data_IF_350036392490
#
_entry.id   IF_350036392490
#
_cell.length_a   1.000
_cell.length_b   1.000
_cell.length_c   1.000
_cell.angle_alpha   90.00
_cell.angle_beta   90.00
_cell.angle_gamma   90.00
#
_symmetry.space_group_name_H-M   'P 1'
#
loop_
_entity.id
_entity.type
_entity.pdbx_description
1 polymer ?
#
# COMPACT_ATOMS: atom_id res chain seq x y z
N UNK A 1 -15.32 7.23 11.80
CA UNK A 1 -13.65 7.75 12.50
C UNK A 1 -12.69 7.66 11.79
N UNK A 2 -12.21 8.84 11.27
CA UNK A 2 -11.10 9.17 10.85
C UNK A 2 -9.82 9.02 11.20
N UNK A 3 -8.93 8.58 10.52
CA UNK A 3 -7.60 8.79 11.06
C UNK A 3 -7.16 9.74 9.99
N UNK A 4 -6.31 10.81 10.88
CA UNK A 4 -5.81 11.83 9.97
C UNK A 4 -4.36 11.35 9.22
N UNK A 5 -4.41 12.23 8.30
CA UNK A 5 -3.25 12.35 7.26
C UNK A 5 -1.74 12.08 7.26
N UNK A 6 -1.44 12.00 8.57
CA UNK A 6 -0.18 11.67 8.98
C UNK A 6 0.27 10.47 9.30
N UNK A 7 -0.44 9.30 9.11
CA UNK A 7 0.14 8.29 9.14
C UNK A 7 0.28 7.66 7.30
N UNK A 8 0.00 7.92 6.76
CA UNK A 8 0.35 7.04 5.46
C UNK A 8 1.95 7.37 5.13
N UNK A 9 2.60 8.67 5.14
CA UNK A 9 4.15 8.98 4.83
C UNK A 9 5.04 8.25 5.95
N UNK A 10 4.23 8.29 7.11
CA UNK A 10 5.12 7.52 8.40
C UNK A 10 4.95 6.02 8.50
N UNK A 11 3.70 5.26 8.03
CA UNK A 11 3.87 3.92 7.84
C UNK A 11 4.91 3.26 6.75
N UNK A 12 5.07 4.22 5.49
CA UNK A 12 6.16 4.61 4.73
C UNK A 12 7.63 4.34 5.11
N UNK A 13 7.81 5.25 5.79
CA UNK A 13 9.07 5.87 6.25
C UNK A 13 9.32 4.56 7.88
N UNK A 14 8.32 3.98 8.60
CA UNK A 14 8.51 3.68 9.66
C UNK A 14 9.28 2.02 9.24
N UNK A 15 8.70 1.44 8.39
CA UNK A 15 9.36 0.12 7.49
C UNK A 15 10.28 0.27 6.29
N UNK A 16 10.66 1.65 6.43
CA UNK A 16 12.16 1.32 5.63
C UNK A 16 13.26 1.86 6.34
N UNK A 17 13.02 2.83 7.38
CA UNK A 17 14.12 3.55 8.26
C UNK A 17 13.83 3.03 9.91
N UNK A 18 12.93 2.61 10.52
CA UNK A 18 13.55 1.85 11.77
C UNK A 18 14.40 0.47 12.32
N UNK A 19 14.93 1.22 13.26
CA UNK A 19 16.09 0.14 13.47
C UNK A 19 15.18 -1.10 14.41
N UNK A 20 15.66 -1.82 15.18
CA UNK A 20 14.59 -2.59 16.25
C UNK A 20 14.96 -2.20 17.38
N UNK A 21 14.16 -2.35 18.74
CA UNK A 21 14.63 -1.65 19.61
C UNK A 21 15.88 -2.37 20.75
N UNK A 22 16.44 -1.47 21.06
CA UNK A 22 17.83 -1.92 22.19
C UNK A 22 17.57 -2.76 22.98
N UNK A 23 18.48 -3.80 23.08
CA UNK A 23 18.08 -4.70 24.33
C UNK A 23 17.74 -3.97 25.61
N UNK A 24 16.93 -4.30 26.35
CA UNK A 24 16.94 -3.96 27.73
C UNK A 24 17.97 -4.08 28.69
N UNK A 25 18.51 -3.07 29.14
CA UNK A 25 19.36 -3.66 30.74
C UNK A 25 19.09 -3.59 31.64
N UNK A 26 18.48 -5.02 31.81
CA UNK A 26 18.69 -5.58 33.80
C UNK A 26 19.28 -5.06 34.21
N UNK A 27 19.38 -4.16 35.27
CA UNK A 27 20.22 -3.71 36.23
C UNK A 27 20.49 -5.07 37.04
N UNK A 28 21.64 -5.77 37.21
CA UNK A 28 22.31 -6.48 38.20
C UNK A 28 23.54 -5.94 38.81
N UNK A 29 23.14 -5.35 39.69
CA UNK A 29 24.81 -5.45 40.68
C UNK A 29 25.56 -6.63 41.55
N UNK A 30 27.11 -6.10 41.41
CA UNK A 30 27.96 -7.03 42.16
C UNK A 30 28.50 -8.20 41.68
N UNK A 31 30.20 -7.82 41.22
CA UNK A 31 30.85 -8.53 41.00
C UNK A 31 32.28 -7.92 40.51
N UNK A 32 33.58 -7.73 41.39
CA UNK A 32 34.48 -7.75 40.51
C UNK A 32 34.87 -7.81 39.38
N UNK A 33 35.95 -6.69 38.84
CA UNK A 33 36.80 -6.71 38.35
C UNK A 33 37.20 -7.36 36.31
N UNK A 34 36.41 -6.52 35.80
CA UNK A 34 36.06 -6.40 34.36
C UNK A 34 35.83 -5.16 33.56
N UNK A 35 35.64 -4.30 32.81
CA UNK A 35 35.42 -3.77 32.24
C UNK A 35 34.45 -4.05 30.99
N UNK A 36 33.32 -3.75 31.42
CA UNK A 36 32.29 -4.37 30.28
C UNK A 36 32.48 -4.25 28.91
N UNK A 37 31.99 -4.46 28.07
CA UNK A 37 31.51 -4.53 26.22
C UNK A 37 31.96 -2.86 25.90
N UNK A 38 31.06 -2.15 26.57
CA UNK A 38 30.82 -0.48 25.81
C UNK A 38 31.88 0.13 26.94
N UNK A 39 32.13 -0.28 28.52
CA UNK A 39 33.55 0.39 28.71
C UNK A 39 34.73 0.36 28.28
N UNK A 40 35.28 -0.78 27.34
CA UNK A 40 36.58 -0.84 26.70
C UNK A 40 36.33 0.09 25.63
N UNK A 41 35.63 0.31 25.17
CA UNK A 41 35.96 1.23 23.83
C UNK A 41 35.53 2.08 23.87
N UNK A 42 35.17 3.08 25.42
CA UNK A 42 35.15 4.44 25.83
C UNK A 42 36.48 4.17 26.39
N UNK A 43 37.40 3.41 27.31
CA UNK A 43 38.86 2.93 27.53
C UNK A 43 39.48 3.39 27.15
N UNK A 44 39.52 2.85 25.66
CA UNK A 44 40.57 2.96 24.62
C UNK A 44 40.62 4.35 23.42
N UNK A 45 39.73 5.23 23.83
CA UNK A 45 39.59 6.83 23.59
C UNK A 45 40.36 7.71 23.94
N UNK A 46 40.85 7.29 25.59
CA UNK A 46 41.49 7.72 26.34
C UNK A 46 42.57 7.34 27.07
N UNK A 47 43.27 6.15 26.30
CA UNK A 47 44.17 5.31 26.34
C UNK A 47 44.90 5.00 25.19
N UNK A 48 46.10 4.97 24.99
CA UNK A 48 47.16 5.32 25.68
C UNK A 48 47.29 6.81 26.53
N UNK A 49 48.03 7.12 27.41
CA UNK A 49 48.20 8.80 27.54
C UNK A 49 49.75 8.57 27.66
N UNK A 50 50.34 9.33 26.78
CA UNK A 50 51.59 9.37 26.75
C UNK A 50 52.56 10.65 26.79
N UNK A 51 52.04 11.90 27.84
CA UNK A 51 52.80 12.91 27.79
C UNK A 51 54.22 13.14 27.31
N UNK A 52 54.31 13.99 26.62
CA UNK A 52 55.42 14.74 25.77
C UNK A 52 56.54 15.68 26.76
N UNK A 53 56.70 15.95 27.58
CA UNK A 53 56.81 16.64 28.96
C UNK A 53 57.87 15.60 29.77
N UNK A 54 59.32 15.51 30.20
CA UNK A 54 59.84 14.89 30.63
C UNK A 54 59.44 14.35 32.40
N UNK A 55 58.85 13.87 32.20
CA UNK A 55 58.22 13.34 33.91
C UNK A 55 59.52 12.53 34.54
N UNK A 56 59.22 11.69 35.45
CA UNK A 56 59.67 11.02 36.13
C UNK A 56 60.91 9.71 35.70
N UNK A 57 60.24 9.85 34.45
CA UNK A 57 61.33 8.84 33.40
C UNK A 57 61.51 9.71 32.25
N UNK A 58 62.30 9.37 31.07
CA UNK A 58 62.56 9.94 29.80
C UNK A 58 61.04 9.17 28.53
N UNK A 59 60.91 10.38 28.09
CA UNK A 59 59.92 10.03 26.81
C UNK A 59 60.31 8.75 26.03
N UNK A 60 61.72 8.27 25.75
CA UNK A 60 61.89 7.62 24.52
C UNK A 60 61.57 6.15 25.45
N UNK A 61 60.82 5.86 26.68
CA UNK A 61 60.67 4.61 26.97
C UNK A 61 59.14 4.77 26.25
N UNK A 62 58.24 5.39 25.43
CA UNK A 62 57.21 5.13 24.58
C UNK A 62 57.27 4.29 23.21
N UNK A 63 58.90 4.43 22.78
CA UNK A 63 59.51 4.14 21.82
C UNK A 63 60.26 2.78 21.72
N UNK A 64 59.91 1.73 21.05
CA UNK A 64 61.57 0.50 21.07
C UNK A 64 62.27 1.05 20.33
N UNK A 65 63.30 0.76 21.36
CA UNK A 65 65.00 0.93 21.06
C UNK A 65 64.91 0.33 19.50
N UNK A 66 64.83 -0.43 19.30
CA UNK A 66 65.16 -1.36 17.85
C UNK A 66 64.66 -0.64 16.26
N UNK A 67 63.44 -0.42 16.41
CA UNK A 67 62.61 -0.52 15.43
C UNK A 67 61.92 1.59 15.09
N UNK A 68 62.19 2.17 16.71
CA UNK A 68 61.69 3.33 16.97
C UNK A 68 60.13 3.34 17.16
N UNK A 69 58.96 1.74 17.23
CA UNK A 69 57.51 1.67 17.21
C UNK A 69 57.26 1.98 18.79
N UNK A 70 56.41 3.02 17.92
CA UNK A 70 55.90 3.68 19.47
C UNK A 70 54.64 2.51 20.07
N UNK A 71 54.58 2.31 21.60
CA UNK A 71 54.09 0.98 22.24
C UNK A 71 52.87 1.82 22.19
N UNK A 72 51.77 1.57 21.46
CA UNK A 72 50.69 2.20 22.16
C UNK A 72 49.79 1.25 22.68
N UNK A 73 49.88 0.62 23.35
CA UNK A 73 49.86 -0.23 24.67
C UNK A 73 50.08 0.36 26.22
N UNK A 74 51.46 1.28 26.59
CA UNK A 74 51.87 1.78 27.42
C UNK A 74 51.24 3.44 27.75
N UNK A 75 50.61 3.46 28.63
CA UNK A 75 49.70 4.01 29.50
C UNK A 75 50.41 5.03 30.65
N UNK A 76 50.23 6.50 30.67
CA UNK A 76 51.24 6.45 32.43
C UNK A 76 49.84 7.60 32.83
N UNK A 77 49.79 7.59 34.16
CA UNK A 77 48.70 8.16 34.80
C UNK A 77 49.70 9.06 35.93
N UNK A 78 49.12 10.49 35.83
CA UNK A 78 49.36 11.96 36.44
C UNK A 78 49.34 11.55 37.43
N UNK A 79 47.65 11.28 38.06
CA UNK A 79 47.05 11.21 39.35
C UNK A 79 48.14 10.39 40.51
N UNK A 80 48.32 9.14 40.08
CA UNK A 80 49.72 7.99 40.98
C UNK A 80 50.86 8.02 40.54
N UNK A 81 51.84 8.86 39.28
CA UNK A 81 52.56 8.36 38.66
C UNK A 81 53.37 6.91 38.68
N UNK A 82 52.35 6.31 37.82
CA UNK A 82 52.40 4.99 37.44
C UNK A 82 52.58 4.93 36.16
N UNK A 83 52.97 3.55 35.42
CA UNK A 83 52.74 2.75 34.46
C UNK A 83 51.31 1.72 33.90
N UNK A 84 50.82 1.78 33.51
CA UNK A 84 50.18 0.70 33.29
C UNK A 84 49.82 0.50 31.85
N UNK A 85 49.90 -0.60 31.42
CA UNK A 85 49.77 -1.67 29.49
C UNK A 85 47.77 -1.50 29.61
N UNK A 86 47.28 -0.45 28.69
CA UNK A 86 46.24 -0.22 28.86
C UNK A 86 45.48 -1.75 27.70
N UNK A 87 45.98 -2.37 27.01
CA UNK A 87 45.33 -3.65 26.61
C UNK A 87 45.12 -4.58 28.02
N UNK A 88 46.34 -4.53 28.51
CA UNK A 88 46.39 -5.66 29.23
C UNK A 88 45.23 -5.03 30.70
N UNK A 89 45.04 -4.18 30.88
CA UNK A 89 43.48 -3.98 31.71
C UNK A 89 42.51 -3.81 30.83
N UNK A 90 42.74 -3.60 29.67
CA UNK A 90 41.05 -4.23 29.67
C UNK A 90 40.85 -5.05 29.15
N UNK A 91 41.80 -6.45 28.99
CA UNK A 91 41.66 -7.59 28.40
C UNK A 91 42.16 -8.91 29.43
N UNK A 92 42.96 -8.52 30.35
CA UNK A 92 43.57 -9.40 31.26
C UNK A 92 43.05 -9.94 32.67
N UNK A 93 41.35 -9.41 32.59
CA UNK A 93 40.87 -10.22 33.36
C UNK A 93 41.07 -10.01 35.24
N UNK A 94 41.28 -11.13 35.92
CA UNK A 94 41.64 -11.18 37.27
C UNK A 94 43.52 -11.46 37.27
N UNK A 95 44.09 -11.93 36.13
CA UNK A 95 45.37 -12.59 36.44
C UNK A 95 46.16 -10.99 35.99
N UNK A 96 46.75 -10.54 37.75
CA UNK A 96 47.51 -8.90 37.77
C UNK A 96 48.82 -9.31 37.45
N UNK A 97 49.15 -8.42 36.61
CA UNK A 97 50.65 -8.09 36.42
C UNK A 97 51.06 -6.70 36.96
N UNK A 98 52.16 -6.36 36.75
CA UNK A 98 53.12 -5.47 37.45
C UNK A 98 52.25 -4.00 36.87
N UNK A 99 52.60 -4.26 35.20
CA UNK A 99 51.55 -3.50 34.67
C UNK A 99 50.13 -3.00 34.67
N UNK A 100 49.40 -4.04 35.21
CA UNK A 100 47.88 -3.53 35.38
C UNK A 100 47.77 -3.33 37.10
N UNK A 101 48.78 -3.20 37.89
CA UNK A 101 49.01 -2.73 39.52
C UNK A 101 49.46 -1.10 38.99
N UNK A 102 50.11 -1.06 38.22
CA UNK A 102 51.08 0.26 38.15
C UNK A 102 52.47 0.08 38.58
N UNK A 103 53.69 0.49 37.18
CA UNK A 103 54.69 0.50 37.52
C UNK A 103 54.84 1.96 37.80
N UNK A 104 56.10 1.69 39.16
CA UNK A 104 56.90 2.92 39.52
C UNK A 104 58.45 2.59 39.66
N UNK A 105 58.80 1.98 39.28
CA UNK A 105 60.35 1.75 39.73
C UNK A 105 61.17 2.49 38.09
N UNK A 106 61.86 3.17 38.50
CA UNK A 106 62.23 4.04 37.42
C UNK A 106 64.16 3.87 36.98
N UNK A 107 64.20 3.17 37.74
CA UNK A 107 66.06 2.69 37.67
C UNK A 107 65.71 1.15 36.49
N UNK A 108 64.90 0.76 36.60
CA UNK A 108 65.10 -0.34 35.56
C UNK A 108 64.07 -0.20 34.94
N UNK A 109 63.23 0.85 34.65
CA UNK A 109 61.91 0.72 33.22
C UNK A 109 61.91 0.06 32.08
N UNK A 110 63.42 -0.01 31.68
CA UNK A 110 63.27 -0.30 30.19
C UNK A 110 63.89 -1.67 30.50
N UNK A 111 63.85 -2.46 31.19
CA UNK A 111 64.01 -4.03 31.46
C UNK A 111 62.38 -4.32 31.89
N UNK A 112 61.81 -4.09 32.61
CA UNK A 112 60.72 -4.08 32.92
C UNK A 112 59.25 -4.19 31.95
N UNK A 113 60.08 -3.25 31.29
CA UNK A 113 59.16 -2.83 29.34
C UNK A 113 59.45 -3.86 28.68
N UNK A 114 60.72 -4.23 28.62
CA UNK A 114 61.23 -5.31 27.16
C UNK A 114 60.65 -6.60 27.80
N UNK A 115 60.51 -7.16 29.45
CA UNK A 115 60.43 -8.18 29.89
C UNK A 115 58.89 -8.59 29.65
N UNK A 116 58.17 -7.43 29.61
CA UNK A 116 56.20 -7.35 29.79
C UNK A 116 56.11 -7.53 27.89
N UNK A 117 56.31 -6.66 27.05
CA UNK A 117 56.13 -6.73 25.66
C UNK A 117 56.82 -8.30 25.47
N UNK A 118 57.43 -8.98 25.94
CA UNK A 118 57.60 -10.22 25.48
C UNK A 118 56.82 -11.72 26.24
N UNK A 119 56.48 -10.79 27.05
CA UNK A 119 55.50 -11.79 27.99
C UNK A 119 54.25 -12.24 27.44
N UNK A 120 54.02 -13.65 27.42
CA UNK A 120 52.87 -14.02 27.21
C UNK A 120 51.40 -13.78 27.31
N UNK A 121 51.28 -13.35 28.32
CA UNK A 121 50.24 -12.89 28.93
C UNK A 121 49.97 -11.58 28.08
N UNK A 122 51.11 -10.31 27.71
CA UNK A 122 50.74 -9.59 27.07
C UNK A 122 49.99 -9.87 25.51
N UNK A 123 50.85 -10.58 25.27
CA UNK A 123 51.02 -11.75 23.79
C UNK A 123 49.19 -11.71 23.20
N UNK A 124 48.61 -12.04 24.19
CA UNK A 124 47.54 -13.25 24.21
C UNK A 124 46.10 -11.86 24.29
N UNK A 125 46.80 -11.14 25.21
CA UNK A 125 45.92 -9.82 25.06
C UNK A 125 45.81 -8.93 23.91
N UNK A 126 47.31 -8.93 23.40
CA UNK A 126 47.40 -8.31 21.95
C UNK A 126 46.53 -8.76 20.83
N UNK A 127 46.67 -10.27 21.05
CA UNK A 127 45.89 -11.20 20.14
C UNK A 127 44.05 -10.79 20.06
N UNK A 128 43.90 -10.71 21.33
CA UNK A 128 42.29 -10.70 21.54
C UNK A 128 41.84 -9.27 21.47
N UNK A 129 42.84 -8.54 21.45
CA UNK A 129 42.40 -6.69 20.68
C UNK A 129 42.66 -6.95 19.42
N UNK A 130 43.49 -7.62 19.04
CA UNK A 130 43.67 -7.00 17.38
C UNK A 130 41.95 -7.92 16.76
N UNK A 131 41.77 -9.49 17.09
CA UNK A 131 41.07 -9.90 16.89
C UNK A 131 39.12 -9.09 17.07
N UNK A 132 39.32 -8.58 17.89
CA UNK A 132 38.29 -7.26 18.02
C UNK A 132 38.31 -6.66 16.80
N UNK A 133 39.14 -6.22 17.07
CA UNK A 133 39.44 -5.09 15.46
C UNK A 133 38.96 -5.50 14.64
N UNK A 134 39.17 -6.24 13.99
CA UNK A 134 39.14 -6.81 12.55
C UNK A 134 37.84 -7.35 12.68
N UNK A 135 37.20 -8.24 13.81
CA UNK A 135 35.50 -8.97 13.64
C UNK A 135 34.85 -7.73 13.62
N UNK A 136 34.46 -6.66 14.40
CA UNK A 136 33.90 -5.37 14.53
C UNK A 136 33.60 -4.81 12.90
N UNK A 137 34.66 -4.52 12.33
CA UNK A 137 34.41 -3.76 11.34
C UNK A 137 34.10 -4.95 10.13
N UNK A 138 34.19 -5.88 9.79
CA UNK A 138 33.96 -6.61 8.78
C UNK A 138 32.31 -7.28 9.34
N UNK A 139 31.95 -7.43 10.08
CA UNK A 139 30.65 -7.96 10.72
C UNK A 139 29.44 -6.78 10.51
N UNK A 140 29.65 -5.47 10.95
CA UNK A 140 28.87 -4.42 10.27
C UNK A 140 29.24 -4.22 9.21
N UNK A 141 30.07 -4.19 8.12
CA UNK A 141 30.03 -4.07 6.77
C UNK A 141 29.04 -4.80 6.03
N UNK A 142 28.92 -6.39 6.50
CA UNK A 142 28.78 -7.40 5.50
C UNK A 142 26.85 -6.94 6.24
N UNK A 143 26.37 -6.67 7.39
CA UNK A 143 25.14 -6.55 7.50
C UNK A 143 24.65 -5.63 6.76
N UNK A 144 25.24 -4.61 6.80
CA UNK A 144 24.89 -3.14 5.53
C UNK A 144 24.76 -3.52 4.00
N UNK A 145 25.88 -4.49 3.73
CA UNK A 145 24.93 -4.76 2.34
C UNK A 145 24.49 -5.70 2.27
N UNK A 146 24.06 -6.76 3.18
CA UNK A 146 23.32 -8.04 3.21
C UNK A 146 21.62 -6.94 3.51
N UNK A 147 21.66 -5.92 4.12
CA UNK A 147 20.69 -5.15 4.27
C UNK A 147 20.25 -4.49 2.65
N UNK A 148 21.20 -4.07 1.90
CA UNK A 148 21.01 -3.21 0.97
C UNK A 148 20.26 -3.89 0.12
N UNK A 149 20.72 -5.47 0.27
CA UNK A 149 20.60 -6.26 -1.27
C UNK A 149 19.03 -6.61 -1.14
N UNK A 150 18.82 -7.06 0.17
CA UNK A 150 17.63 -6.96 0.39
C UNK A 150 16.51 -6.26 0.18
N UNK A 151 16.41 -4.80 0.31
CA UNK A 151 15.86 -3.62 -0.03
C UNK A 151 15.90 -3.28 -1.64
N UNK A 152 16.73 -4.01 -2.20
CA UNK A 152 16.79 -4.12 -3.53
C UNK A 152 15.77 -5.06 -3.98
N UNK A 153 15.96 -6.51 -3.59
CA UNK A 153 14.90 -7.14 -3.69
C UNK A 153 13.79 -6.97 -3.40
N UNK A 154 12.97 -6.68 -1.97
CA UNK A 154 11.88 -5.89 -2.01
C UNK A 154 11.12 -5.16 -2.54
N UNK A 155 12.16 -3.97 -3.18
CA UNK A 155 11.82 -2.89 -4.26
C UNK A 155 11.35 -3.18 -5.28
N UNK A 156 12.13 -4.64 -6.08
CA UNK A 156 12.01 -5.69 -7.41
C UNK A 156 10.53 -6.12 -7.05
N UNK A 157 10.37 -6.97 -5.78
CA UNK A 157 8.95 -7.32 -5.79
C UNK A 157 7.80 -6.19 -5.42
N UNK A 158 7.72 -5.40 -5.24
CA UNK A 158 7.04 -4.47 -5.20
C UNK A 158 6.37 -4.02 -6.24
N UNK A 159 7.64 -3.31 -7.07
CA UNK A 159 7.68 -3.26 -8.42
C UNK A 159 6.39 -4.24 -9.29
N UNK A 160 6.72 -5.04 -9.09
CA UNK A 160 5.54 -6.04 -9.67
C UNK A 160 4.50 -6.56 -8.80
N UNK A 161 4.52 -6.04 -8.31
CA UNK A 161 3.08 -6.43 -7.18
C UNK A 161 2.14 -4.94 -7.63
N UNK A 162 3.10 -4.09 -7.71
CA UNK A 162 2.32 -2.75 -8.02
C UNK A 162 1.62 -2.61 -10.07
N UNK A 163 2.64 -3.28 -10.60
CA UNK A 163 2.49 -3.66 -12.11
C UNK A 163 1.37 -4.45 -12.46
N UNK A 164 0.98 -5.43 -11.79
CA UNK A 164 -0.31 -6.56 -11.35
C UNK A 164 -1.57 -5.50 -11.35
N UNK A 165 -1.43 -5.11 -9.87
CA UNK A 165 -2.62 -4.10 -9.53
C UNK A 165 -2.61 -3.15 -10.56
N UNK A 166 -2.07 -2.11 -11.33
CA UNK A 166 -2.18 -1.28 -12.73
C UNK A 166 -2.82 -2.09 -13.48
N UNK A 167 -2.44 -3.61 -13.56
CA UNK A 167 -3.04 -4.20 -15.16
C UNK A 167 -4.61 -4.65 -14.74
N UNK A 168 -4.78 -5.29 -13.09
CA UNK A 168 -5.95 -5.43 -12.83
C UNK A 168 -7.27 -4.51 -13.35
N UNK A 169 -6.68 -3.25 -12.78
CA UNK A 169 -7.52 -2.17 -12.55
C UNK A 169 -8.05 -1.48 -14.36
N UNK A 170 -6.88 -1.25 -14.41
CA UNK A 170 -6.64 -0.90 -16.35
C UNK A 170 -7.97 -2.17 -16.96
N UNK A 171 -8.09 -3.37 -16.51
CA UNK A 171 -9.22 -3.96 -17.28
C UNK A 171 -10.41 -4.20 -16.35
N UNK A 172 -10.56 -3.37 -15.43
CA UNK A 172 -11.71 -4.07 -14.71
C UNK A 172 -12.00 -4.40 -14.11
N UNK A 173 -11.56 -6.21 -13.89
CA UNK A 173 -11.35 -6.91 -13.34
C UNK A 173 -11.32 -7.04 -11.38
N UNK A 174 -11.72 -8.01 -11.05
CA UNK A 174 -12.04 -7.92 -9.62
C UNK A 174 -10.38 -8.48 -8.99
N UNK A 175 -9.96 -8.00 -7.95
CA UNK A 175 -8.89 -8.08 -7.78
C UNK A 175 -8.77 -9.84 -6.78
N UNK A 176 -9.84 -9.67 -5.83
CA UNK A 176 -10.48 -10.82 -5.13
C UNK A 176 -11.22 -12.24 -5.63
N UNK A 177 -11.05 -12.98 -4.77
CA UNK A 177 -11.78 -14.67 -5.54
C UNK A 177 -12.51 -14.08 -3.65
N UNK A 178 -13.60 -15.84 -3.87
CA UNK A 178 -14.18 -15.37 -2.90
C UNK A 178 -13.75 -16.45 -1.13
N UNK A 179 -12.47 -17.40 -1.16
CA UNK A 179 -12.98 -17.28 0.76
C UNK A 179 -11.21 -17.67 0.41
N UNK A 180 -10.24 -18.02 -0.66
CA UNK A 180 -8.99 -18.23 -0.44
C UNK A 180 -7.75 -17.95 -0.77
N UNK A 181 -7.33 -16.30 0.10
CA UNK A 181 -6.16 -15.84 0.50
C UNK A 181 -5.56 -15.66 0.87
N UNK A 182 -4.85 -17.69 1.96
CA UNK A 182 -4.14 -17.53 2.80
C UNK A 182 -2.78 -17.81 2.15
N UNK A 183 -1.80 -17.46 2.42
CA UNK A 183 -0.31 -17.48 1.83
C UNK A 183 0.08 -19.40 1.72
N UNK A 184 -0.02 -20.04 2.89
CA UNK A 184 0.29 -21.41 2.98
C UNK A 184 -0.33 -22.07 1.87
N UNK A 185 -1.52 -21.81 1.31
CA UNK A 185 -2.59 -22.61 0.36
C UNK A 185 -1.85 -22.35 -1.61
N UNK A 186 -1.26 -21.09 -1.32
CA UNK A 186 -0.48 -21.13 -2.65
C UNK A 186 -0.04 -21.70 -3.70
N UNK A 187 0.05 -23.08 -3.20
CA UNK A 187 1.15 -24.13 -4.01
C UNK A 187 -0.39 -25.30 -4.56
N UNK A 188 -1.66 -25.25 -3.82
CA UNK A 188 -2.82 -25.87 -4.24
C UNK A 188 -3.28 -25.33 -5.21
N UNK A 189 -3.14 -25.92 -6.17
CA UNK A 189 -3.26 -26.01 -7.73
C UNK A 189 -5.50 -25.98 -7.67
N UNK A 190 -5.79 -26.55 -6.67
CA UNK A 190 -7.01 -27.15 -6.42
C UNK A 190 -8.06 -25.82 -5.98
N UNK A 191 -7.45 -24.87 -5.43
CA UNK A 191 -8.05 -23.11 -4.60
C UNK A 191 -7.86 -22.17 -6.00
N UNK A 192 -8.96 -21.44 -6.26
CA UNK A 192 -8.89 -20.06 -6.39
C UNK A 192 -8.78 -19.17 -5.39
N UNK A 193 -7.39 -18.67 -5.99
CA UNK A 193 -6.81 -17.68 -4.83
C UNK A 193 -7.31 -16.24 -5.49
N UNK A 194 -8.19 -16.19 -6.31
CA UNK A 194 -8.40 -14.52 -7.11
C UNK A 194 -7.96 -14.28 -8.15
N UNK A 195 -7.82 -13.22 -8.72
CA UNK A 195 -7.29 -12.93 -10.53
C UNK A 195 -5.27 -12.04 -9.37
N UNK A 196 -5.57 -11.55 -8.54
CA UNK A 196 -4.53 -11.01 -8.27
C UNK A 196 -3.69 -11.90 -8.23
N UNK A 197 -4.04 -13.01 -6.85
CA UNK A 197 -2.73 -13.57 -6.40
C UNK A 197 -2.67 -14.74 -8.14
N UNK A 198 -3.46 -15.13 -8.30
CA UNK A 198 -3.28 -16.01 -9.77
C UNK A 198 -2.46 -15.56 -11.12
N UNK A 199 -2.08 -14.57 -11.07
CA UNK A 199 -1.49 -13.65 -11.98
C UNK A 199 0.10 -13.37 -11.06
N UNK A 200 0.15 -13.05 -10.12
CA UNK A 200 1.36 -13.40 -9.38
C UNK A 200 1.70 -15.06 -9.22
N UNK A 201 0.62 -15.82 -9.12
CA UNK A 201 1.69 -17.04 -9.26
C UNK A 201 1.92 -17.48 -10.51
N UNK A 202 1.34 -17.01 -11.54
CA UNK A 202 1.53 -17.23 -13.13
C UNK A 202 3.47 -16.39 -13.61
N UNK A 203 3.09 -15.34 -12.87
CA UNK A 203 4.29 -14.62 -12.89
C UNK A 203 5.68 -15.12 -12.39
N UNK A 204 5.45 -15.67 -11.34
CA UNK A 204 6.71 -16.72 -10.64
C UNK A 204 7.24 -17.82 -11.44
N UNK A 205 6.23 -18.21 -12.14
CA UNK A 205 6.78 -19.22 -13.40
C UNK A 205 8.06 -18.86 -14.05
N UNK A 206 8.23 -17.21 -14.25
CA UNK A 206 8.78 -16.71 -15.45
C UNK A 206 9.97 -15.58 -14.74
N UNK A 207 9.55 -15.55 -13.93
CA UNK A 207 10.40 -14.45 -13.09
C UNK A 207 10.54 -14.65 -11.48
N UNK A 208 12.62 -15.15 -11.54
CA UNK A 208 12.93 -15.59 -10.46
C UNK A 208 13.08 -15.03 -9.20
N UNK A 209 12.59 -13.99 -8.93
CA UNK A 209 12.41 -12.75 -8.31
C UNK A 209 11.55 -13.32 -7.17
N UNK A 210 9.99 -13.19 -8.34
CA UNK A 210 9.11 -13.22 -7.49
C UNK A 210 9.02 -14.92 -7.22
N UNK A 211 9.92 -16.18 -7.68
CA UNK A 211 10.24 -17.35 -7.20
C UNK A 211 10.40 -17.54 -5.92
N UNK A 212 11.82 -16.76 -6.01
CA UNK A 212 12.31 -16.96 -4.75
C UNK A 212 11.74 -16.53 -3.68
N UNK A 213 11.03 -15.18 -3.83
CA UNK A 213 9.99 -14.56 -2.88
C UNK A 213 8.89 -15.40 -2.58
N UNK A 214 8.16 -15.73 -3.56
CA UNK A 214 7.27 -16.59 -3.18
C UNK A 214 7.13 -17.98 -2.21
N UNK A 215 8.74 -18.63 -2.72
CA UNK A 215 8.82 -19.93 -1.76
C UNK A 215 9.02 -19.86 -0.40
N UNK A 216 9.77 -18.41 -0.48
CA UNK A 216 10.26 -18.31 0.82
C UNK A 216 9.09 -17.79 1.97
N UNK A 217 7.98 -17.31 1.21
CA UNK A 217 6.89 -16.97 2.08
C UNK A 217 5.63 -18.10 2.40
N UNK A 218 5.99 -18.90 1.35
CA UNK A 218 4.86 -20.02 1.70
C UNK A 218 5.49 -21.08 2.87
N UNK A 219 7.19 -21.36 2.70
CA UNK A 219 7.80 -21.94 3.36
C UNK A 219 7.31 -21.48 4.85
N UNK A 220 7.40 -19.90 5.00
CA UNK A 220 7.27 -19.42 6.59
C UNK A 220 6.03 -19.28 6.68
N UNK A 221 5.22 -19.32 6.11
CA UNK A 221 3.59 -19.57 6.06
C UNK A 221 3.18 -21.20 6.51
N UNK A 222 3.77 -21.50 5.91
CA UNK A 222 3.09 -23.45 6.75
C UNK A 222 3.75 -23.47 7.77
N UNK A 223 4.97 -23.53 7.83
CA UNK A 223 5.64 -23.71 9.74
C UNK A 223 5.21 -22.90 10.41
N UNK A 224 4.49 -21.75 10.16
CA UNK A 224 3.36 -21.14 11.41
C UNK A 224 2.33 -21.94 11.09
N UNK A 225 1.50 -22.14 10.70
CA UNK A 225 0.23 -22.65 10.46
C UNK A 225 0.46 -24.02 11.24
N UNK A 226 1.49 -24.84 10.72
CA UNK A 226 1.62 -26.05 11.45
C UNK A 226 1.83 -26.09 12.74
N UNK A 227 2.62 -24.98 13.66
CA UNK A 227 3.08 -24.77 14.71
C UNK A 227 1.99 -23.95 16.07
N UNK A 228 0.51 -24.04 15.30
CA UNK A 228 -0.64 -23.75 15.73
C UNK A 228 -0.31 -22.11 16.84
N UNK A 229 1.08 -21.84 16.98
CA UNK A 229 1.47 -20.51 17.64
C UNK A 229 0.11 -19.04 16.81
N UNK A 230 -1.03 -18.97 18.15
CA UNK A 230 -1.59 -17.79 17.71
C UNK A 230 -0.78 -16.79 18.39
N UNK A 231 0.43 -16.34 17.84
CA UNK A 231 1.07 -15.31 18.60
C UNK A 231 1.75 -14.56 17.36
N UNK A 232 1.55 -12.98 17.07
CA UNK A 232 1.89 -11.67 16.59
C UNK A 232 2.98 -11.57 15.53
N UNK A 233 2.65 -11.12 14.67
CA UNK A 233 2.97 -10.85 13.07
C UNK A 233 4.27 -10.69 13.22
N UNK A 234 4.54 -12.07 12.55
CA UNK A 234 6.07 -13.01 12.19
C UNK A 234 6.23 -11.90 11.26
N UNK A 235 7.80 -11.40 11.56
CA UNK A 235 7.89 -10.35 10.30
C UNK A 235 8.28 -11.09 8.65
N UNK A 236 7.22 -11.44 8.37
CA UNK A 236 6.93 -11.68 6.96
C UNK A 236 6.22 -10.76 6.38
N UNK A 237 7.35 -10.85 5.32
CA UNK A 237 6.93 -9.20 4.37
C UNK A 237 6.50 -9.91 3.39
N UNK A 238 5.28 -10.09 2.96
CA UNK A 238 5.09 -10.76 1.71
C UNK A 238 4.45 -9.77 0.66
N UNK A 239 4.03 -8.95 0.68
CA UNK A 239 3.45 -7.47 0.30
C UNK A 239 2.21 -8.40 -0.87
N UNK A 240 2.05 -9.51 -0.73
CA UNK A 240 0.91 -9.70 -1.33
C UNK A 240 -0.67 -9.62 -0.16
N UNK A 241 -0.95 -9.46 0.77
CA UNK A 241 -1.37 -9.31 1.52
C UNK A 241 -2.56 -8.55 1.43
N UNK A 242 -4.12 -8.89 1.58
CA UNK A 242 -5.41 -8.12 0.99
C UNK A 242 -4.89 -6.52 1.54
N UNK A 243 -4.57 -6.48 3.12
CA UNK A 243 -4.16 -4.92 3.74
C UNK A 243 -3.07 -4.09 2.86
N UNK A 244 -1.79 -4.98 2.19
CA UNK A 244 -0.99 -4.57 1.37
C UNK A 244 -1.18 -3.79 0.40
N UNK A 245 -2.15 -4.71 -1.30
CA UNK A 245 -2.38 -4.17 -1.80
C UNK A 245 -3.92 -3.19 -1.54
N UNK A 246 -4.52 -3.07 -0.86
CA UNK A 246 -5.78 -1.93 -0.77
C UNK A 246 -4.43 -0.92 -0.98
N UNK A 247 -3.48 -0.53 0.67
CA UNK A 247 -2.22 0.44 0.46
C UNK A 247 -2.04 0.97 -0.92
N UNK A 248 -2.09 -0.25 -1.21
CA UNK A 248 -1.36 0.43 -2.93
C UNK A 248 -2.52 1.12 -3.86
N UNK A 249 -3.63 0.33 -3.71
CA UNK A 249 -4.96 0.42 -4.56
C UNK A 249 -4.97 2.33 -4.44
N UNK A 250 -5.18 2.35 -2.82
CA UNK A 250 -5.74 3.78 -2.19
C UNK A 250 -4.10 4.33 -2.61
N UNK A 251 -2.96 4.24 -2.61
CA UNK A 251 -1.85 5.24 -2.96
C UNK A 251 -2.16 5.76 -4.85
N UNK A 252 -2.38 4.55 -5.60
CA UNK A 252 -2.28 4.73 -7.00
C UNK A 252 -3.70 6.08 -6.71
N UNK A 253 -4.89 5.78 -6.37
CA UNK A 253 -6.55 6.24 -6.68
C UNK A 253 -5.64 8.26 -6.29
N UNK A 254 -5.10 8.00 -4.97
CA UNK A 254 -4.52 9.79 -4.42
C UNK A 254 -3.97 10.19 -5.83
N UNK A 255 -2.70 9.37 -5.98
CA UNK A 255 -1.99 9.99 -6.99
C UNK A 255 -3.13 10.11 -8.37
N UNK A 256 -4.08 9.63 -8.60
CA UNK A 256 -4.98 10.05 -10.15
C UNK A 256 -5.65 11.25 -9.18
N UNK A 257 -6.36 11.13 -8.73
CA UNK A 257 -7.00 12.35 -7.86
C UNK A 257 -6.26 13.33 -7.75
N UNK A 258 -5.36 13.76 -7.10
CA UNK A 258 -4.18 14.80 -7.08
C UNK A 258 -3.54 15.58 -9.17
N UNK A 259 -3.43 14.19 -9.74
CA UNK A 259 -3.31 14.40 -10.65
C UNK A 259 -4.84 15.14 -11.54
N UNK A 260 -5.69 14.55 -11.11
CA UNK A 260 -7.11 15.08 -11.96
C UNK A 260 -7.33 16.67 -11.29
N UNK A 261 -6.96 17.09 -10.04
CA UNK A 261 -6.94 18.39 -9.60
C UNK A 261 -6.01 19.41 -9.94
N UNK A 262 -5.19 18.89 -9.92
CA UNK A 262 -4.06 19.94 -10.50
C UNK A 262 -4.27 20.13 -12.19
N UNK A 263 -5.02 19.56 -12.82
CA UNK A 263 -5.40 19.96 -14.45
C UNK A 263 -6.83 20.86 -14.22
N UNK A 264 -7.29 20.45 -13.29
CA UNK A 264 -8.95 20.98 -13.11
C UNK A 264 -8.33 22.56 -12.60
N UNK A 265 -7.35 22.49 -11.20
CA UNK A 265 -6.89 24.07 -11.51
C UNK A 265 -6.49 24.87 -12.23
N UNK A 266 -5.37 23.66 -13.17
CA UNK A 266 -4.78 24.56 -14.59
C UNK A 266 -5.98 25.19 -15.16
N UNK A 267 -6.68 24.57 -15.84
CA UNK A 267 -8.69 24.83 -16.21
C UNK A 267 -8.97 25.87 -15.79
N UNK A 268 -8.78 26.39 -15.01
CA UNK A 268 -9.93 27.53 -14.20
C UNK A 268 -10.87 27.20 -13.81
N UNK A 269 -11.29 26.49 -14.49
CA UNK A 269 -13.08 26.09 -14.84
C UNK A 269 -13.45 24.90 -14.82
N UNK A 270 -14.79 24.08 -14.52
CA UNK A 270 -14.63 22.90 -14.58
C UNK A 270 -16.61 22.78 -14.32
N UNK A 271 -16.86 21.12 -14.87
CA UNK A 271 -18.39 21.21 -14.32
C UNK A 271 -18.47 20.11 -14.20
N UNK A 272 -19.74 19.66 -13.12
CA UNK A 272 -19.87 18.00 -12.53
C UNK A 272 -21.04 17.36 -12.80
N UNK A 273 -20.84 16.10 -12.80
CA UNK A 273 -21.82 15.60 -13.48
C UNK A 273 -22.23 14.30 -12.59
N UNK A 274 -23.63 13.90 -11.59
CA UNK A 274 -23.62 13.17 -10.66
C UNK A 274 -25.08 12.31 -10.95
N UNK A 275 -24.69 11.12 -10.59
CA UNK A 275 -25.69 10.46 -11.05
C UNK A 275 -25.72 9.19 -9.29
N UNK A 276 -26.59 9.13 -9.22
CA UNK A 276 -27.09 7.93 -8.32
C UNK A 276 -28.02 6.52 -8.71
N UNK A 277 -26.97 5.58 -8.01
CA UNK A 277 -27.79 4.09 -7.98
C UNK A 277 -27.81 3.30 -6.48
N UNK A 278 -28.81 2.47 -6.36
CA UNK A 278 -28.95 1.42 -5.49
C UNK A 278 -27.72 0.10 -6.00
N UNK A 279 -26.95 0.05 -4.58
CA UNK A 279 -26.46 -1.01 -4.57
C UNK A 279 -26.83 -2.72 -4.42
N UNK A 280 -26.08 -3.59 -4.39
CA UNK A 280 -26.54 -5.00 -3.75
C UNK A 280 -27.19 -4.81 -2.46
N UNK A 281 -26.79 -3.92 -1.76
CA UNK A 281 -27.02 -3.82 0.26
C UNK A 281 -27.96 -2.84 -0.08
N UNK A 282 -29.04 -2.41 -1.01
CA UNK A 282 -30.01 -1.62 -0.87
C UNK A 282 -29.05 0.11 -0.79
N UNK A 283 -28.11 0.57 -0.56
CA UNK A 283 -27.59 1.49 -0.13
C UNK A 283 -27.43 2.64 -1.70
N UNK A 284 -27.95 3.33 -1.15
CA UNK A 284 -27.42 4.45 -2.67
C UNK A 284 -25.73 4.83 -2.28
N UNK A 285 -25.45 4.57 -3.94
CA UNK A 285 -24.19 5.15 -4.14
C UNK A 285 -24.51 6.46 -5.49
N UNK A 286 -23.78 7.48 -5.30
CA UNK A 286 -23.66 8.78 -5.75
C UNK A 286 -21.89 8.92 -7.10
N UNK A 287 -21.86 8.49 -7.68
CA UNK A 287 -21.02 8.76 -8.81
C UNK A 287 -20.63 10.25 -9.25
N UNK A 288 -19.55 11.02 -9.15
CA UNK A 288 -19.37 12.21 -8.97
C UNK A 288 -18.51 11.99 -10.37
N UNK A 289 -18.51 12.87 -11.49
CA UNK A 289 -17.60 13.06 -12.69
C UNK A 289 -17.08 14.28 -12.55
N UNK A 290 -15.88 14.69 -13.09
CA UNK A 290 -15.64 16.48 -12.98
C UNK A 290 -15.53 15.97 -14.85
N UNK A 291 -15.73 16.99 -15.77
CA UNK A 291 -15.17 17.49 -16.79
C UNK A 291 -15.03 18.76 -16.77
N UNK A 292 -13.47 18.91 -17.44
CA UNK A 292 -12.55 20.28 -17.47
C UNK A 292 -11.60 19.85 -18.97
N UNK A 293 -11.22 21.38 -19.31
CA UNK A 293 -10.01 21.31 -20.48
C UNK A 293 -9.18 21.32 -20.13
N UNK A 294 -8.28 19.76 -20.41
CA UNK A 294 -6.91 20.36 -20.68
C UNK A 294 -6.21 20.30 -21.92
N UNK A 295 -5.00 20.79 -22.12
CA UNK A 295 -4.44 21.38 -23.49
C UNK A 295 -5.37 20.95 -24.40
N UNK A 296 -6.29 22.05 -24.71
CA UNK A 296 -7.65 21.70 -25.58
C UNK A 296 -8.33 20.86 -25.76
N UNK A 297 -8.31 20.13 -25.35
CA UNK A 297 -9.05 18.99 -25.03
C UNK A 297 -10.16 18.53 -23.79
N UNK A 298 -11.21 17.95 -23.92
CA UNK A 298 -12.18 18.03 -23.31
C UNK A 298 -12.00 16.69 -22.53
N UNK A 299 -11.62 16.25 -21.05
CA UNK A 299 -11.61 15.46 -20.19
C UNK A 299 -12.77 15.37 -19.40
N UNK A 300 -13.09 13.86 -19.15
CA UNK A 300 -14.20 13.57 -18.33
C UNK A 300 -13.61 12.71 -17.48
N UNK A 301 -13.74 12.99 -16.07
CA UNK A 301 -12.80 11.52 -15.04
C UNK A 301 -14.11 11.28 -13.59
N UNK A 302 -13.94 10.27 -13.71
CA UNK A 302 -14.24 9.81 -12.18
C UNK A 302 -13.84 10.57 -11.40
N UNK A 303 -14.10 11.02 -10.33
CA UNK A 303 -13.91 11.69 -9.12
C UNK A 303 -13.51 10.72 -7.74
N UNK A 304 -15.36 10.50 -7.73
CA UNK A 304 -15.47 9.73 -6.64
C UNK A 304 -16.73 8.83 -6.64
N UNK A 305 -16.84 7.48 -6.15
CA UNK A 305 -17.94 6.83 -5.64
C UNK A 305 -18.31 7.34 -4.65
N UNK A 306 -19.50 7.83 -3.64
CA UNK A 306 -19.81 8.07 -2.27
C UNK A 306 -21.42 7.29 -2.02
N UNK A 307 -21.13 6.87 -0.60
CA UNK A 307 -22.23 6.19 -0.44
C UNK A 307 -22.62 7.13 0.61
N UNK A 308 -24.35 7.30 -0.02
CA UNK A 308 -25.37 8.16 0.69
C UNK A 308 -26.32 7.78 1.78
N UNK A 309 -26.01 8.66 2.92
CA UNK A 309 -26.90 8.19 3.91
C UNK A 309 -28.12 8.96 3.69
N UNK A 310 -28.29 9.82 2.92
CA UNK A 310 -29.76 10.97 2.85
C UNK A 310 -29.62 11.10 1.79
N UNK A 311 -30.84 10.93 0.84
CA UNK A 311 -31.28 11.43 -0.50
C UNK A 311 -32.10 13.19 -0.52
N UNK A 312 -31.55 13.87 0.54
CA UNK A 312 -31.68 15.44 0.43
C UNK A 312 -30.93 15.96 -1.05
N UNK A 313 -31.07 17.40 -1.51
CA UNK A 313 -30.30 17.93 -2.22
C UNK A 313 -29.06 18.66 -1.61
N UNK A 314 -29.68 19.21 -0.33
CA UNK A 314 -28.43 19.59 0.30
C UNK A 314 -27.60 18.47 1.30
N UNK A 315 -28.13 17.49 1.37
CA UNK A 315 -27.02 15.94 1.70
C UNK A 315 -26.16 15.78 0.12
N UNK A 316 -26.71 16.12 -1.59
CA UNK A 316 -25.87 15.53 -2.07
C UNK A 316 -24.44 16.91 -2.39
N UNK A 317 -24.92 17.78 -1.90
CA UNK A 317 -24.15 19.49 -2.26
C UNK A 317 -23.23 19.29 -0.86
N UNK A 318 -23.33 19.21 0.35
CA UNK A 318 -22.65 18.94 1.61
C UNK A 318 -21.37 17.86 1.24
N UNK A 319 -21.92 16.63 0.97
CA UNK A 319 -20.84 15.54 0.33
C UNK A 319 -20.32 15.74 -0.53
N UNK A 320 -21.03 16.27 -1.33
CA UNK A 320 -19.70 17.10 -3.05
C UNK A 320 -18.74 17.74 -2.74
N UNK A 321 -19.08 18.83 -1.97
CA UNK A 321 -18.19 19.76 -1.17
C UNK A 321 -17.04 19.58 -0.48
N UNK A 322 -17.37 18.25 0.08
CA UNK A 322 -16.29 17.84 1.29
C UNK A 322 -15.52 17.47 0.59
N UNK A 323 -15.84 16.57 -0.69
CA UNK A 323 -15.07 16.09 -1.47
C UNK A 323 -14.12 16.79 -2.44
N UNK A 324 -14.51 18.20 -2.97
CA UNK A 324 -14.05 19.12 -4.01
C UNK A 324 -12.81 19.48 -2.91
N UNK A 325 -13.21 19.84 -1.50
CA UNK A 325 -12.24 20.65 -0.66
C UNK A 325 -11.08 19.49 -0.09
N UNK A 326 -11.21 17.85 -0.08
CA UNK A 326 -10.32 17.02 0.31
C UNK A 326 -9.46 16.95 -0.69
N UNK A 327 -9.87 17.04 -2.12
CA UNK A 327 -9.11 17.25 -3.61
C UNK A 327 -8.49 18.38 -3.76
N UNK A 328 -8.64 19.71 -3.19
CA UNK A 328 -8.27 20.93 -3.28
C UNK A 328 -8.68 21.28 -4.74
N UNK A 329 -10.03 21.26 -4.61
CA UNK A 329 -10.61 21.66 -6.01
C UNK A 329 -11.59 22.79 -5.75
N UNK A 330 -11.48 24.01 -5.94
CA UNK A 330 -12.62 25.19 -5.62
C UNK A 330 -14.01 24.90 -6.23
N UNK A 331 -14.82 24.59 -5.61
CA UNK A 331 -16.36 24.64 -6.05
C UNK A 331 -16.86 25.85 -6.40
N UNK A 332 -16.47 27.32 -6.43
CA UNK A 332 -16.50 28.72 -7.08
C UNK A 332 -15.94 28.41 -8.46
N UNK A 333 -15.63 28.12 -8.69
CA UNK A 333 -14.88 27.55 -10.32
C UNK A 333 -15.96 26.58 -10.52
N UNK A 334 -16.58 25.88 -10.33
CA UNK A 334 -17.60 24.76 -10.61
C UNK A 334 -18.79 25.98 -11.50
N UNK A 335 -18.56 25.47 -13.13
CA UNK A 335 -19.47 26.88 -14.13
C UNK A 335 -20.83 26.21 -14.45
N UNK A 336 -21.00 24.45 -14.25
CA UNK A 336 -22.23 23.98 -14.48
C UNK A 336 -21.93 22.61 -13.94
N UNK A 337 -23.14 21.94 -13.52
CA UNK A 337 -23.88 21.02 -13.24
C UNK A 337 -24.73 19.79 -13.87
N UNK A 338 -24.81 18.62 -13.65
CA UNK A 338 -25.85 17.83 -14.44
C UNK A 338 -26.42 16.77 -13.77
N UNK A 339 -27.34 16.49 -13.79
CA UNK A 339 -28.22 15.47 -13.04
C UNK A 339 -29.57 14.73 -13.70
N UNK A 340 -29.82 14.10 -13.21
CA UNK A 340 -31.33 13.50 -13.23
C UNK A 340 -32.02 14.67 -12.84
N UNK A 341 -33.88 14.55 -12.71
CA UNK A 341 -34.85 15.53 -13.00
C UNK A 341 -35.46 15.32 -11.36
N UNK A 342 -34.84 14.25 -10.29
CA UNK A 342 -35.47 14.32 -9.37
C UNK A 342 -35.61 15.98 -8.33
N UNK A 343 -36.57 15.73 -7.68
CA UNK A 343 -36.76 17.17 -6.80
C UNK A 343 -35.83 17.45 -5.85
N UNK A 344 -34.83 16.19 -5.32
CA UNK A 344 -33.84 16.51 -4.37
C UNK A 344 -32.41 17.07 -5.52
N UNK A 345 -32.49 16.73 -6.86
CA UNK A 345 -31.30 17.10 -7.57
C UNK A 345 -31.75 18.85 -8.43
N UNK A 346 -33.07 18.81 -8.67
CA UNK A 346 -33.74 20.16 -9.63
C UNK A 346 -34.32 21.00 -9.29
N UNK A 347 -34.58 20.61 -7.60
CA UNK A 347 -35.84 21.50 -6.69
C UNK A 347 -34.97 22.76 -6.79
N UNK A 348 -35.98 24.01 -6.90
CA UNK A 348 -35.65 25.02 -7.19
C UNK A 348 -35.07 25.63 -6.38
N UNK A 349 -35.26 25.27 -4.71
CA UNK A 349 -34.96 26.53 -3.36
C UNK A 349 -33.67 24.75 -2.68
N UNK A 350 -33.96 24.19 -2.97
CA UNK A 350 -33.56 22.60 -1.78
C UNK A 350 -33.26 21.98 -2.67
N UNK A 351 -32.39 21.65 -3.70
CA UNK A 351 -32.42 20.63 -4.82
C UNK A 351 -30.56 20.77 -4.86
N UNK A 352 -30.15 20.05 -5.07
CA UNK A 352 -28.59 19.92 -5.20
C UNK A 352 -27.90 21.37 -6.23
N UNK A 353 -28.69 21.58 -7.43
CA UNK A 353 -28.57 21.85 -8.30
C UNK A 353 -28.65 23.85 -7.36
N UNK A 354 -29.70 24.08 -6.91
CA UNK A 354 -29.73 25.77 -6.28
C UNK A 354 -28.97 25.62 -4.80
N UNK A 355 -28.21 24.32 -4.70
CA UNK A 355 -26.77 24.62 -3.96
C UNK A 355 -25.69 25.08 -4.39
N UNK A 356 -25.28 24.27 -5.52
CA UNK A 356 -24.55 24.87 -6.89
C UNK A 356 -24.53 26.19 -7.04
N UNK A 357 -26.15 26.46 -7.20
CA UNK A 357 -25.74 27.87 -7.68
C UNK A 357 -25.81 28.83 -6.67
N UNK A 358 -26.10 28.93 -5.73
CA UNK A 358 -25.94 29.54 -4.13
C UNK A 358 -24.19 29.63 -4.41
N UNK A 359 -23.52 28.57 -4.42
CA UNK A 359 -21.78 28.40 -4.98
C UNK A 359 -21.17 29.05 -5.68
N UNK A 360 -21.65 29.42 -6.84
CA UNK A 360 -21.21 29.86 -8.02
C UNK A 360 -22.50 30.19 -8.77
N UNK A 361 -22.85 31.82 -8.67
CA UNK A 361 -23.87 32.84 -10.10
C UNK A 361 -23.94 31.81 -10.94
N UNK A 362 -22.65 31.39 -11.60
CA UNK A 362 -22.29 31.19 -13.01
C UNK A 362 -23.04 29.86 -13.26
N UNK A 363 -23.16 28.84 -12.42
CA UNK A 363 -23.01 27.72 -12.60
C UNK A 363 -24.64 27.19 -13.64
N UNK A 364 -24.47 26.51 -14.25
CA UNK A 364 -25.51 25.99 -15.42
C UNK A 364 -25.63 25.03 -15.22
N UNK A 365 -26.98 24.52 -14.35
CA UNK A 365 -27.46 23.33 -14.73
C UNK A 365 -28.29 22.42 -16.00
N UNK A 366 -27.64 21.38 -16.43
CA UNK A 366 -28.33 20.51 -17.62
C UNK A 366 -28.59 19.74 -17.21
N UNK A 367 -29.90 19.45 -17.14
CA UNK A 367 -30.83 18.14 -17.17
C UNK A 367 -30.12 17.32 -17.69
N UNK A 368 -30.58 15.65 -17.33
CA UNK A 368 -30.06 14.45 -18.04
C UNK A 368 -31.25 13.97 -18.84
N UNK A 369 -30.25 14.66 -20.68
CA UNK A 369 -31.28 14.22 -21.99
C UNK A 369 -31.47 12.94 -21.77
N UNK A 370 -30.93 11.77 -21.33
CA UNK A 370 -31.21 10.40 -21.29
C UNK A 370 -32.67 10.19 -20.79
N UNK A 371 -32.72 11.02 -19.30
CA UNK A 371 -33.80 10.62 -18.23
C UNK A 371 -34.78 11.71 -19.24
N UNK A 372 -34.39 12.80 -19.62
CA UNK A 372 -35.86 13.43 -20.30
C UNK A 372 -36.45 12.32 -20.96
N UNK A 373 -35.33 12.22 -22.89
CA UNK A 373 -36.26 11.32 -23.41
C UNK A 373 -36.93 9.91 -22.97
N UNK A 374 -36.73 9.23 -21.73
CA UNK A 374 -37.12 8.10 -20.82
C UNK A 374 -38.35 8.91 -20.51
N UNK A 375 -38.74 10.10 -19.91
CA UNK A 375 -39.56 10.50 -19.34
C UNK A 375 -40.82 10.96 -20.40
N UNK A 376 -40.36 11.24 -21.62
CA UNK A 376 -40.81 11.33 -23.02
C UNK A 376 -41.76 10.20 -23.36
N UNK A 377 -40.68 9.11 -23.51
CA UNK A 377 -41.56 7.95 -23.76
C UNK A 377 -42.23 7.54 -22.98
N UNK A 378 -42.01 7.63 -21.66
CA UNK A 378 -43.00 6.75 -20.56
C UNK A 378 -44.53 7.71 -20.63
N UNK A 379 -44.73 8.72 -21.29
CA UNK A 379 -45.65 9.32 -21.29
C UNK A 379 -46.50 9.40 -22.37
N UNK A 380 -45.44 9.07 -23.74
CA UNK A 380 -46.31 8.49 -25.20
C UNK A 380 -46.87 7.14 -24.89
N UNK A 381 -46.08 6.51 -24.04
CA UNK A 381 -46.35 4.56 -24.31
C UNK A 381 -47.60 5.13 -23.43
N UNK A 382 -48.28 5.87 -22.06
CA UNK A 382 -49.21 5.74 -22.06
C UNK A 382 -50.62 6.94 -22.18
N UNK A 383 -50.02 7.78 -23.28
CA UNK A 383 -50.80 8.45 -23.82
C UNK A 383 -52.35 7.76 -24.42
N UNK A 384 -52.08 6.42 -25.16
CA UNK A 384 -53.39 6.00 -25.70
C UNK A 384 -53.59 4.63 -25.03
N UNK A 385 -54.18 4.32 -24.93
CA UNK A 385 -54.87 2.99 -24.17
C UNK A 385 -54.46 1.64 -24.75
N UNK A 386 -54.36 1.72 -26.38
CA UNK A 386 -53.68 1.03 -28.02
C UNK A 386 -52.23 1.20 -27.26
N UNK A 387 -51.36 1.62 -27.28
CA UNK A 387 -50.43 1.95 -26.85
C UNK A 387 -50.11 0.85 -25.10
N UNK A 388 -50.60 1.54 -24.13
CA UNK A 388 -50.71 1.00 -23.17
C UNK A 388 -50.98 -0.15 -23.08
N UNK A 389 -51.95 -1.00 -23.70
CA UNK A 389 -52.29 -2.19 -23.37
C UNK A 389 -51.12 -3.17 -24.11
N UNK A 390 -50.63 -2.59 -25.68
CA UNK A 390 -49.41 -2.87 -26.02
C UNK A 390 -48.11 -3.43 -25.41
N UNK A 391 -47.84 -2.61 -24.48
CA UNK A 391 -46.37 -2.56 -23.63
C UNK A 391 -46.99 -3.35 -22.40
N UNK A 392 -48.28 -3.18 -21.96
CA UNK A 392 -48.61 -4.46 -21.26
C UNK A 392 -48.50 -5.40 -21.01
N UNK A 393 -49.34 -5.90 -22.68
CA UNK A 393 -48.98 -7.55 -22.63
C UNK A 393 -47.28 -7.88 -23.07
N UNK A 394 -46.30 -7.11 -23.82
CA UNK A 394 -45.03 -7.59 -24.10
C UNK A 394 -44.32 -7.45 -22.40
N UNK A 395 -45.16 -6.48 -21.23
CA UNK A 395 -44.26 -6.76 -20.58
C UNK A 395 -44.77 -8.31 -19.24
N UNK A 396 -46.34 -8.36 -19.57
CA UNK A 396 -46.98 -9.67 -18.87
C UNK A 396 -45.85 -11.07 -19.77
N UNK A 397 -45.63 -10.61 -20.90
CA UNK A 397 -45.19 -12.00 -21.72
C UNK A 397 -43.55 -12.09 -20.94
N UNK A 398 -42.75 -10.79 -21.01
CA UNK A 398 -41.61 -10.94 -20.10
C UNK A 398 -41.70 -11.66 -19.34
N UNK A 399 -42.17 -11.38 -18.03
CA UNK A 399 -43.00 -11.66 -16.68
C UNK A 399 -43.27 -12.99 -16.77
N UNK A 400 -44.16 -13.76 -17.43
CA UNK A 400 -44.80 -15.13 -17.34
C UNK A 400 -43.52 -15.90 -17.89
N UNK A 401 -42.33 -15.94 -18.88
CA UNK A 401 -41.66 -16.69 -19.22
C UNK A 401 -40.45 -16.44 -18.02
N UNK A 402 -40.35 -15.42 -17.36
CA UNK A 402 -39.30 -15.35 -15.77
C UNK A 402 -39.15 -16.10 -14.93
N UNK A 403 -40.94 -16.04 -14.61
CA UNK A 403 -41.42 -15.98 -13.31
C UNK A 403 -41.24 -18.06 -13.48
N UNK A 404 -40.55 -18.95 -14.11
CA UNK A 404 -40.63 -20.20 -14.42
C UNK A 404 -39.30 -20.59 -14.68
N UNK A 405 -38.47 -21.27 -14.08
CA UNK A 405 -37.25 -22.24 -14.63
C UNK A 405 -37.93 -23.09 -15.58
N UNK A 406 -38.90 -23.65 -15.99
CA UNK A 406 -39.08 -24.09 -16.64
C UNK A 406 -39.58 -23.97 -17.90
N UNK A 407 -40.32 -22.53 -17.66
CA UNK A 407 -40.60 -21.71 -19.24
C UNK A 407 -39.42 -21.35 -19.19
N UNK A 408 -38.43 -20.92 -18.97
CA UNK A 408 -37.03 -20.69 -19.04
C UNK A 408 -36.72 -21.24 -19.85
N UNK A 409 -36.19 -22.87 -19.57
CA UNK A 409 -35.53 -23.84 -19.97
C UNK A 409 -35.96 -24.04 -21.59
N UNK A 410 -37.70 -24.13 -21.55
CA UNK A 410 -37.78 -24.06 -22.59
C UNK A 410 -37.91 -22.89 -24.02
N UNK A 411 -37.94 -21.63 -23.25
CA UNK A 411 -37.44 -20.80 -24.08
C UNK A 411 -36.60 -20.33 -24.62
N UNK A 412 -35.63 -21.41 -23.77
CA UNK A 412 -33.75 -21.04 -24.27
C UNK A 412 -33.34 -22.43 -25.07
N UNK A 413 -34.43 -23.55 -25.41
CA UNK A 413 -34.79 -24.99 -25.73
C UNK A 413 -34.66 -24.59 -27.20
N UNK A 414 -36.10 -23.86 -27.50
CA UNK A 414 -36.19 -23.07 -28.61
C UNK A 414 -35.47 -22.39 -29.75
N UNK A 415 -35.02 -21.23 -28.56
CA UNK A 415 -33.85 -20.41 -29.02
C UNK A 415 -32.62 -20.37 -29.31
N UNK A 416 -32.35 -21.56 -29.03
CA UNK A 416 -30.60 -22.12 -28.56
C UNK A 416 -29.61 -21.12 -30.29
N UNK A 417 -30.19 -21.04 -31.45
CA UNK A 417 -29.88 -20.01 -32.29
C UNK A 417 -29.26 -18.78 -32.01
N UNK A 418 -30.47 -18.40 -31.01
CA UNK A 418 -30.89 -16.74 -30.96
C UNK A 418 -30.92 -16.36 -29.75
N UNK A 419 -29.28 -15.98 -29.31
CA UNK A 419 -28.97 -15.88 -28.44
C UNK A 419 -29.39 -14.00 -28.06
N UNK A 420 -30.68 -13.41 -28.92
CA UNK A 420 -30.73 -11.78 -28.86
C UNK A 420 -32.39 -11.91 -28.09
N UNK A 421 -33.07 -13.12 -28.33
CA UNK A 421 -34.66 -13.49 -27.94
C UNK A 421 -35.16 -13.79 -26.55
N UNK A 422 -34.27 -13.25 -25.41
CA UNK A 422 -34.35 -13.54 -24.03
C UNK A 422 -35.39 -11.49 -24.19
N UNK A 423 -36.61 -11.69 -23.41
CA UNK A 423 -37.61 -10.71 -23.65
C UNK A 423 -37.00 -10.06 -22.66
N UNK A 424 -36.86 -8.34 -22.44
CA UNK A 424 -36.36 -7.57 -21.12
C UNK A 424 -38.17 -7.18 -20.80
N UNK A 425 -37.75 -7.26 -19.37
CA UNK A 425 -39.14 -6.66 -18.51
C UNK A 425 -39.10 -5.22 -18.80
N UNK A 426 -40.01 -4.84 -19.26
CA UNK A 426 -40.35 -3.03 -19.37
C UNK A 426 -40.71 -2.58 -17.66
N UNK A 427 -39.68 -2.13 -17.62
CA UNK A 427 -39.33 -1.23 -16.21
C UNK A 427 -38.83 0.11 -16.09
N UNK A 428 -39.61 0.60 -15.25
CA UNK A 428 -39.10 2.17 -15.20
C UNK A 428 -37.81 2.79 -15.45
N UNK A 429 -36.86 2.36 -15.07
CA UNK A 429 -35.55 2.60 -15.21
C UNK A 429 -34.66 1.94 -16.04
N UNK A 430 -35.49 1.33 -17.23
CA UNK A 430 -34.35 0.92 -17.96
C UNK A 430 -35.17 1.15 -19.84
N UNK A 431 -34.14 2.63 -20.11
CA UNK A 431 -34.77 3.82 -21.50
C UNK A 431 -34.94 2.73 -22.58
N UNK A 432 -34.06 2.07 -22.30
CA UNK A 432 -34.01 1.13 -24.35
C UNK A 432 -35.05 -0.21 -23.92
N UNK A 433 -35.51 -0.68 -22.86
CA UNK A 433 -36.48 -1.57 -22.74
C UNK A 433 -37.90 -2.10 -23.55
N UNK A 434 -38.28 -0.86 -23.57
CA UNK A 434 -39.46 -0.83 -24.92
C UNK A 434 -39.36 -0.74 -26.18
N UNK A 435 -38.18 -0.20 -26.32
CA UNK A 435 -37.39 -0.33 -28.06
C UNK A 435 -37.08 -1.82 -28.15
N UNK A 436 -35.91 -2.13 -27.17
CA UNK A 436 -35.62 -3.84 -27.14
C UNK A 436 -36.71 -4.86 -27.14
N UNK A 437 -37.63 -4.60 -26.30
CA UNK A 437 -39.03 -5.59 -26.61
C UNK A 437 -39.59 -5.52 -28.10
N UNK A 438 -39.98 -4.50 -28.35
CA UNK A 438 -40.62 -4.15 -29.52
C UNK A 438 -39.49 -5.03 -31.18
N UNK A 439 -38.14 -4.44 -31.15
CA UNK A 439 -37.17 -5.31 -31.53
C UNK A 439 -37.29 -6.54 -31.70
N UNK A 440 -37.54 -7.45 -30.53
CA UNK A 440 -37.65 -8.49 -30.21
C UNK A 440 -38.80 -9.43 -31.29
N UNK A 441 -39.87 -8.66 -31.16
CA UNK A 441 -41.11 -8.96 -31.17
C UNK A 441 -41.32 -9.42 -32.49
N UNK A 442 -41.19 -7.50 -33.00
CA UNK A 442 -41.53 -7.40 -34.24
C UNK A 442 -40.64 -7.50 -35.65
N UNK A 443 -39.38 -7.09 -34.84
CA UNK A 443 -38.37 -6.98 -35.66
C UNK A 443 -37.80 -5.42 -35.79
N UNK A 444 -36.71 -5.04 -36.79
CA UNK A 444 -36.12 -3.75 -36.98
C UNK A 444 -37.76 -3.00 -37.54
N UNK A 445 -37.71 -2.06 -37.69
CA UNK A 445 -38.53 -1.38 -38.50
C UNK A 445 -38.43 -1.46 -40.05
N UNK A 446 -39.17 -1.72 -40.99
CA UNK A 446 -38.52 -2.45 -42.37
C UNK A 446 -38.00 -3.15 -42.25
N UNK A 447 -37.78 -4.60 -41.83
CA UNK A 447 -37.34 -5.82 -41.72
C UNK A 447 -37.94 -6.51 -40.31
N UNK A 448 -38.78 -7.07 -40.78
CA UNK A 448 -39.24 -7.73 -39.64
C UNK A 448 -39.04 -9.20 -39.52
N UNK A 449 -38.49 -9.41 -40.72
CA UNK A 449 -38.28 -10.97 -40.57
C UNK A 449 -37.49 -11.88 -39.75
N UNK A 450 -37.01 -10.89 -38.67
CA UNK A 450 -35.79 -11.68 -37.47
C UNK A 450 -36.98 -11.71 -36.28
N UNK A 451 -38.39 -11.11 -36.57
CA UNK A 451 -39.28 -10.65 -35.62
C UNK A 451 -39.95 -12.10 -34.77
N UNK A 452 -40.19 -12.09 -33.77
CA UNK A 452 -40.79 -13.59 -33.22
C UNK A 452 -42.32 -13.50 -33.78
N UNK A 453 -42.73 -12.33 -33.48
CA UNK A 453 -44.65 -12.16 -34.26
C UNK A 453 -44.33 -12.61 -35.65
N UNK A 454 -43.42 -12.69 -36.46
CA UNK A 454 -43.34 -13.42 -38.12
C UNK A 454 -43.06 -14.32 -37.64
N UNK A 455 -41.82 -15.05 -37.05
CA UNK A 455 -41.93 -16.19 -37.10
C UNK A 455 -43.12 -17.22 -36.45
N UNK A 456 -43.85 -16.98 -35.22
CA UNK A 456 -45.37 -17.32 -34.38
C UNK A 456 -46.27 -17.50 -35.91
N UNK A 457 -46.13 -16.46 -37.01
CA UNK A 457 -46.89 -16.78 -37.77
C UNK A 457 -46.94 -18.09 -38.80
N UNK A 458 -45.80 -17.95 -39.27
CA UNK A 458 -45.07 -18.89 -40.65
C UNK A 458 -44.77 -19.98 -40.06
N UNK A 459 -44.75 -20.42 -39.04
CA UNK A 459 -44.44 -21.69 -38.26
C UNK A 459 -45.87 -22.10 -37.72
#
# INVERSE_FOLDING_TARGET
MVMPYTDMTNFLKKYLDTPPPPPTMRSHSGRSGGVSRVGRDEFFNYHPKQPVQNGPFNNKIYFRKHDQQNRQWLSFCEDNNKLYCSICLAYGGSNENIFTKGFSNWDYVHQYIERHETSKFHDENVMNHFMRSKNTLNITTQFRSLRKENIILNRNVLTRVINVIKLIGKRGLSYRGKRNESLYTFDDDNVDHGTFIEIIILLSKYDDTLKNHLRNCIEKSKKIHECGKRQGRSNLISFLSKTTVNYVIEAISQLIKNKISQQINDSGMYSIQIDTTQDVSVQDQCVVVVRYINNNNINERLLSTINMDSSTGESFYNVVKELLEINNIDITKCIGNSTDGASNMQGKYQGFSAHMLKSNAENVHVWCYAHILNLVISDITQSSITVATLFNLLNLIAVFIRESYIRMNMWNYFNKDNKRKKLNIIGETRWWAKDAILKKIFGNYNNPKDGLFVELILT
#
